data_IF_868613720100
#
_entry.id   IF_868613720100
#
_cell.length_a   1.000
_cell.length_b   1.000
_cell.length_c   1.000
_cell.angle_alpha   90.00
_cell.angle_beta   90.00
_cell.angle_gamma   90.00
#
_symmetry.space_group_name_H-M   'P 1'
#
loop_
_entity.id
_entity.type
_entity.pdbx_description
1 polymer ?
#
# COMPACT_ATOMS: atom_id res chain seq x y z
N UNK A 1 5.93 -18.02 23.86
CA UNK A 1 5.23 -16.48 23.81
C UNK A 1 3.63 -16.32 23.44
N UNK A 2 3.00 -15.96 23.70
CA UNK A 2 1.72 -15.73 24.36
C UNK A 2 1.50 -15.10 22.45
N UNK A 3 0.01 -14.77 22.31
CA UNK A 3 -0.13 -13.86 20.78
C UNK A 3 0.02 -12.76 21.40
N UNK A 4 -0.63 -12.01 22.55
CA UNK A 4 -0.53 -10.33 23.08
C UNK A 4 1.21 -10.47 23.19
N UNK A 5 1.90 -10.80 23.46
CA UNK A 5 3.31 -10.95 23.88
C UNK A 5 4.14 -10.83 22.23
N UNK A 6 3.40 -11.75 21.39
CA UNK A 6 3.76 -12.07 20.12
C UNK A 6 3.35 -10.29 18.87
N UNK A 7 2.04 -9.48 19.15
CA UNK A 7 1.87 -8.87 18.81
C UNK A 7 2.91 -7.56 19.15
N UNK A 8 2.84 -6.89 20.64
CA UNK A 8 3.65 -6.16 20.89
C UNK A 8 5.13 -6.35 20.46
N UNK A 9 5.69 -7.40 20.19
CA UNK A 9 6.57 -7.82 19.97
C UNK A 9 7.17 -7.11 18.66
N UNK A 10 6.01 -7.28 17.38
CA UNK A 10 5.77 -6.66 16.07
C UNK A 10 6.16 -5.77 15.86
N UNK A 11 4.91 -5.10 16.54
CA UNK A 11 4.83 -3.52 17.14
C UNK A 11 6.27 -2.69 17.13
N UNK A 12 6.79 -3.63 18.29
CA UNK A 12 7.90 -2.89 18.75
C UNK A 12 9.12 -2.38 17.50
N UNK A 13 9.46 -4.21 17.05
CA UNK A 13 10.41 -4.01 15.67
C UNK A 13 9.84 -3.25 14.71
N UNK A 14 8.59 -2.98 14.49
CA UNK A 14 8.14 -2.04 13.32
C UNK A 14 8.10 -0.42 13.39
N UNK A 15 7.84 0.03 14.67
CA UNK A 15 8.22 1.13 15.38
C UNK A 15 9.83 1.46 15.55
N UNK A 16 10.79 0.72 15.94
CA UNK A 16 12.27 0.78 15.50
C UNK A 16 12.50 0.76 14.17
N UNK A 17 12.62 -0.04 13.11
CA UNK A 17 12.52 -0.02 11.52
C UNK A 17 11.98 1.36 11.00
N UNK A 18 11.05 1.81 11.35
CA UNK A 18 10.19 3.33 10.89
C UNK A 18 11.71 4.40 11.33
N UNK A 19 11.99 4.02 12.55
CA UNK A 19 13.01 5.11 13.26
C UNK A 19 14.18 4.84 12.33
N UNK A 20 14.38 4.08 11.65
CA UNK A 20 15.68 3.87 11.41
C UNK A 20 17.09 3.20 12.32
N UNK A 21 16.45 2.89 13.15
CA UNK A 21 16.76 2.09 14.41
C UNK A 21 16.22 0.58 14.01
N UNK A 22 16.87 -0.83 13.33
CA UNK A 22 16.34 -1.53 12.99
C UNK A 22 17.29 -2.33 14.07
N UNK A 23 16.07 -3.10 14.75
CA UNK A 23 16.91 -4.42 16.12
C UNK A 23 16.96 -5.74 15.35
N UNK A 24 16.07 -5.84 14.39
CA UNK A 24 16.03 -7.50 13.78
C UNK A 24 16.41 -7.11 12.46
N UNK A 25 16.85 -8.12 11.27
CA UNK A 25 16.76 -8.18 10.11
C UNK A 25 15.32 -8.01 9.43
N UNK A 26 15.35 -8.13 8.31
CA UNK A 26 13.70 -8.06 7.24
C UNK A 26 13.40 -9.79 7.61
N UNK A 27 14.32 -10.90 7.31
CA UNK A 27 13.95 -11.85 7.44
C UNK A 27 13.32 -12.11 9.03
N UNK A 28 13.78 -12.00 10.26
CA UNK A 28 13.54 -12.37 11.29
C UNK A 28 11.99 -11.88 11.58
N UNK A 29 12.04 -10.18 11.46
CA UNK A 29 10.77 -9.90 11.40
C UNK A 29 9.87 -10.79 10.65
N UNK A 30 10.14 -11.11 9.06
CA UNK A 30 8.92 -11.40 8.46
C UNK A 30 8.71 -13.16 8.97
N UNK A 31 9.47 -13.69 9.57
CA UNK A 31 9.46 -15.30 10.65
C UNK A 31 8.44 -14.67 11.97
N UNK A 32 8.79 -13.51 12.78
CA UNK A 32 7.57 -13.41 13.09
C UNK A 32 6.36 -12.76 13.29
N UNK A 33 5.92 -11.92 11.79
CA UNK A 33 5.00 -11.71 11.56
C UNK A 33 4.44 -13.18 11.14
N UNK A 34 4.56 -14.07 9.91
CA UNK A 34 4.54 -15.42 10.18
C UNK A 34 3.68 -16.27 11.07
N UNK A 35 4.59 -16.25 12.09
CA UNK A 35 4.33 -17.12 13.49
C UNK A 35 3.11 -16.76 14.13
N UNK A 36 2.91 -15.16 14.09
CA UNK A 36 2.15 -14.19 14.50
C UNK A 36 0.68 -14.44 13.38
N UNK A 37 0.47 -14.71 12.73
CA UNK A 37 -0.72 -14.96 10.97
C UNK A 37 -1.20 -16.29 11.66
N UNK A 38 -0.17 -17.47 11.58
CA UNK A 38 -0.28 -18.66 12.27
C UNK A 38 -1.35 -19.05 13.36
N UNK A 39 -0.83 -18.17 13.79
CA UNK A 39 -2.00 -18.36 15.41
C UNK A 39 -2.99 -17.26 15.43
N UNK A 40 -3.18 -16.15 14.74
CA UNK A 40 -4.11 -15.64 14.87
C UNK A 40 -4.17 -14.70 13.53
N UNK A 41 -5.14 -15.45 12.19
CA UNK A 41 -5.06 -14.99 11.03
C UNK A 41 -6.35 -13.87 10.57
N UNK A 42 -7.34 -13.85 11.59
CA UNK A 42 -7.72 -12.51 11.87
C UNK A 42 -7.94 -11.60 12.90
N UNK A 43 -6.77 -11.60 13.53
CA UNK A 43 -6.42 -10.16 13.94
C UNK A 43 -6.20 -9.24 13.08
N UNK A 44 -6.89 -7.76 13.80
CA UNK A 44 -7.02 -6.15 13.11
C UNK A 44 -5.80 -5.79 12.67
N UNK A 45 -4.62 -6.50 12.99
CA UNK A 45 -3.49 -5.97 12.67
C UNK A 45 -2.56 -6.40 11.61
N UNK A 46 -3.05 -7.42 11.50
CA UNK A 46 -2.93 -8.17 10.19
C UNK A 46 -4.48 -8.45 8.99
N UNK A 47 -5.42 -8.31 9.33
CA UNK A 47 -6.82 -8.45 8.60
C UNK A 47 -7.67 -7.00 8.92
N UNK A 48 -6.93 -5.96 9.02
CA UNK A 48 -8.05 -4.67 8.86
C UNK A 48 -9.08 -4.93 8.44
N UNK A 49 -10.18 -4.64 9.08
CA UNK A 49 -11.72 -4.56 8.34
C UNK A 49 -11.42 -3.46 7.29
N UNK A 50 -11.42 -3.68 6.15
CA UNK A 50 -11.11 -2.57 4.88
C UNK A 50 -10.42 -3.53 3.88
N UNK A 51 -9.60 -2.31 3.65
CA UNK A 51 -8.55 -2.89 1.86
C UNK A 51 -7.33 -3.67 2.61
N UNK A 52 -7.35 -4.76 2.17
CA UNK A 52 -6.11 -5.99 2.29
C UNK A 52 -4.71 -4.75 1.37
N UNK A 53 -3.93 -4.27 2.05
CA UNK A 53 -2.28 -4.24 1.75
C UNK A 53 -1.61 -5.42 1.64
N UNK A 54 -1.40 -5.84 0.64
CA UNK A 54 -0.51 -7.16 0.70
C UNK A 54 0.78 -6.91 0.78
N UNK A 55 1.97 -7.75 1.27
CA UNK A 55 3.30 -7.54 0.95
C UNK A 55 3.48 -8.18 -0.29
N UNK A 56 4.05 -7.48 -0.97
CA UNK A 56 4.98 -8.47 -2.29
C UNK A 56 5.47 -9.44 -1.45
N UNK A 57 5.77 -10.96 -2.25
CA UNK A 57 6.72 -11.59 -2.01
C UNK A 57 7.87 -11.49 -2.62
N UNK A 58 9.16 -11.54 -1.88
CA UNK A 58 10.98 -11.73 -2.49
C UNK A 58 10.89 -13.57 -3.33
N UNK A 59 11.11 -13.54 -4.50
CA UNK A 59 11.73 -14.56 -4.81
C UNK A 59 12.00 -14.81 -6.01
N UNK A 60 13.26 -15.67 -6.17
CA UNK A 60 14.02 -15.41 -7.70
C UNK A 60 13.27 -15.49 -8.68
N UNK A 61 13.45 -14.33 -9.79
CA UNK A 61 13.10 -14.30 -11.19
C UNK A 61 12.68 -15.48 -11.83
N UNK A 62 13.57 -16.23 -11.66
CA UNK A 62 13.65 -17.64 -12.96
C UNK A 62 13.09 -19.05 -11.69
N UNK A 63 12.65 -18.76 -10.40
CA UNK A 63 11.53 -19.88 -10.03
C UNK A 63 10.49 -18.86 -9.95
N UNK A 64 10.01 -18.15 -9.96
CA UNK A 64 8.68 -17.27 -10.02
C UNK A 64 8.25 -17.43 -11.56
N UNK A 65 9.06 -17.09 -12.42
CA UNK A 65 9.16 -17.22 -13.92
C UNK A 65 8.47 -18.62 -14.31
N UNK A 66 9.04 -19.88 -13.65
CA UNK A 66 8.98 -21.17 -13.66
C UNK A 66 7.71 -21.67 -13.08
N UNK A 67 7.33 -21.08 -12.17
CA UNK A 67 5.85 -21.48 -11.26
C UNK A 67 4.67 -20.72 -11.62
N UNK A 68 4.98 -19.48 -12.20
CA UNK A 68 3.88 -18.44 -12.33
C UNK A 68 3.43 -18.00 -13.61
N UNK A 69 4.79 -18.26 -14.62
CA UNK A 69 4.50 -17.00 -15.61
C UNK A 69 4.86 -17.87 -17.16
N UNK A 70 4.69 -19.43 -16.91
CA UNK A 70 5.18 -19.85 -17.98
C UNK A 70 4.66 -19.92 -19.61
N UNK A 71 3.25 -19.47 -19.35
CA UNK A 71 2.48 -18.79 -20.65
C UNK A 71 1.33 -17.76 -20.70
N UNK A 72 1.89 -16.97 -19.75
CA UNK A 72 1.41 -15.49 -19.57
C UNK A 72 1.92 -14.49 -20.23
N UNK A 73 1.01 -13.47 -20.35
CA UNK A 73 1.91 -12.01 -20.19
C UNK A 73 2.14 -11.71 -19.47
N UNK A 74 3.37 -10.58 -19.44
CA UNK A 74 3.98 -10.29 -17.96
C UNK A 74 4.01 -8.64 -18.32
N UNK A 75 3.52 -7.89 -17.06
CA UNK A 75 4.25 -6.27 -16.83
C UNK A 75 5.56 -6.31 -16.33
N UNK A 76 6.58 -6.07 -16.52
CA UNK A 76 7.25 -5.09 -15.28
C UNK A 76 7.37 -3.84 -15.01
N UNK A 77 7.41 -3.70 -13.23
CA UNK A 77 7.04 -2.40 -13.25
C UNK A 77 8.19 -1.76 -12.32
N UNK A 78 8.63 -0.45 -12.01
CA UNK A 78 9.41 -0.20 -10.43
C UNK A 78 8.92 -0.66 -9.68
N UNK A 79 9.64 -1.06 -8.29
CA UNK A 79 9.12 -0.91 -7.05
C UNK A 79 8.88 -0.07 -6.73
N UNK A 80 8.09 0.98 -5.95
CA UNK A 80 8.26 2.35 -5.31
C UNK A 80 8.52 1.69 -4.08
N UNK A 81 9.39 2.75 -3.23
CA UNK A 81 9.18 2.08 -1.70
C UNK A 81 8.74 3.82 -0.84
N UNK A 82 7.91 3.60 -0.37
CA UNK A 82 7.69 4.28 0.49
C UNK A 82 6.64 4.02 1.24
N UNK A 83 5.41 4.39 1.50
CA UNK A 83 4.42 3.74 2.26
C UNK A 83 2.66 3.24 1.79
N UNK A 84 2.58 2.11 1.72
CA UNK A 84 1.40 1.66 0.84
C UNK A 84 0.23 2.09 1.41
N UNK A 85 -0.62 2.86 0.84
CA UNK A 85 -1.85 3.66 0.51
C UNK A 85 -3.24 2.30 0.24
N UNK A 86 -4.37 2.45 1.34
CA UNK A 86 -5.44 2.04 -0.20
C UNK A 86 -6.15 3.22 0.34
N UNK A 87 -6.84 3.88 -1.48
CA UNK A 87 -7.66 4.71 -1.13
C UNK A 87 -9.37 4.09 -1.67
N UNK A 88 -10.39 4.85 -0.59
CA UNK A 88 -11.18 4.43 -1.21
C UNK A 88 -12.20 5.57 -1.74
N UNK A 89 -13.36 5.17 -2.88
CA UNK A 89 -13.55 6.60 -3.90
C UNK A 89 -15.27 5.88 -3.55
N UNK A 90 -16.38 6.88 -3.55
CA UNK A 90 -17.98 6.65 -3.72
C UNK A 90 -18.18 7.45 -4.12
N UNK A 91 -18.92 7.22 -5.58
CA UNK A 91 -19.62 8.05 -6.17
C UNK A 91 -18.38 8.95 -6.98
N UNK A 92 -17.30 8.19 -7.34
CA UNK A 92 -15.86 9.76 -7.88
C UNK A 92 -15.51 10.16 -6.51
N UNK A 93 -15.82 10.54 -5.53
CA UNK A 93 -14.91 11.10 -4.19
C UNK A 93 -14.16 10.47 -3.38
N UNK A 94 -12.69 10.60 -3.35
CA UNK A 94 -11.74 10.01 -2.14
C UNK A 94 -12.73 10.13 -0.68
N UNK A 95 -13.51 9.13 -0.30
CA UNK A 95 -14.29 9.27 1.19
C UNK A 95 -13.06 8.59 2.07
N UNK A 96 -12.43 7.68 1.96
CA UNK A 96 -11.10 7.25 2.83
C UNK A 96 -9.57 6.92 2.17
N UNK A 97 -8.81 7.20 3.48
CA UNK A 97 -7.46 6.00 2.71
C UNK A 97 -7.00 5.54 4.25
N UNK A 98 -6.80 4.90 4.07
CA UNK A 98 -6.13 3.66 4.78
C UNK A 98 -4.83 3.26 5.06
N UNK A 99 -3.79 3.66 5.90
CA UNK A 99 -2.37 2.80 5.72
C UNK A 99 -2.77 1.15 5.85
N UNK A 100 -0.97 0.24 5.39
CA UNK A 100 -1.41 -0.93 5.53
C UNK A 100 -1.64 -1.64 6.94
N UNK A 101 -1.99 -1.02 7.87
CA UNK A 101 -2.12 -1.26 9.12
C UNK A 101 -3.23 -0.94 9.57
N UNK A 102 -4.54 -0.06 9.01
CA UNK A 102 -5.79 0.17 9.16
C UNK A 102 -6.14 1.61 9.37
N UNK A 103 -5.26 2.14 9.44
CA UNK A 103 -5.11 3.78 10.10
C UNK A 103 -5.82 4.68 8.69
N UNK A 104 -6.94 5.15 9.62
CA UNK A 104 -7.26 6.29 8.35
C UNK A 104 -5.82 7.06 8.89
N UNK A 105 -5.62 7.65 7.40
CA UNK A 105 -5.05 8.89 6.48
C UNK A 105 -5.87 9.76 6.06
N UNK A 106 -7.17 9.55 5.73
CA UNK A 106 -7.58 10.56 4.73
C UNK A 106 -7.37 11.84 4.55
N UNK A 107 -7.32 12.67 5.44
CA UNK A 107 -7.03 14.08 5.89
C UNK A 107 -5.51 14.05 5.27
N UNK A 108 -4.22 13.50 5.45
CA UNK A 108 -3.43 13.35 4.77
C UNK A 108 -2.93 13.50 3.44
N UNK A 109 -3.71 12.11 2.82
CA UNK A 109 -3.86 11.67 1.52
C UNK A 109 -4.24 12.29 0.81
N UNK A 110 -5.02 13.45 1.40
CA UNK A 110 -5.68 14.62 0.42
C UNK A 110 -4.83 16.03 0.44
N UNK A 111 -4.17 16.17 0.96
CA UNK A 111 -2.76 16.88 0.66
C UNK A 111 -1.66 16.49 -0.52
N UNK A 112 -1.52 15.40 -1.03
CA UNK A 112 -1.15 14.80 -2.11
C UNK A 112 -0.89 15.69 -2.99
N UNK A 113 -0.60 16.40 -3.94
CA UNK A 113 -0.94 17.02 -4.68
C UNK A 113 -1.00 16.20 -6.28
N UNK A 114 -0.55 14.91 -6.46
CA UNK A 114 -0.61 14.57 -7.73
C UNK A 114 -2.04 13.04 -6.96
N UNK A 115 -2.48 12.58 -5.89
CA UNK A 115 -3.55 11.97 -5.76
C UNK A 115 -4.62 12.70 -6.26
N UNK A 116 -5.75 12.23 -7.02
CA UNK A 116 -7.46 12.66 -7.02
C UNK A 116 -7.56 12.49 -5.74
N UNK A 117 -8.56 13.69 -5.68
CA UNK A 117 -9.39 13.77 -4.34
C UNK A 117 -11.03 13.43 -4.82
N UNK A 118 -10.96 14.08 -6.35
CA UNK A 118 -12.53 13.32 -7.12
C UNK A 118 -11.77 12.43 -8.59
N UNK A 119 -12.73 11.74 -9.04
CA UNK A 119 -12.62 10.97 -10.52
C UNK A 119 -13.29 11.34 -11.43
N UNK A 120 -12.51 11.49 -12.59
CA UNK A 120 -13.85 12.07 -13.77
C UNK A 120 -14.57 11.03 -14.22
N UNK A 121 -16.02 11.63 -14.56
CA UNK A 121 -17.54 11.30 -14.57
C UNK A 121 -17.39 9.78 -15.60
N UNK A 122 -16.48 9.71 -16.63
CA UNK A 122 -16.35 9.18 -17.65
C UNK A 122 -16.02 7.56 -17.01
N UNK A 123 -15.51 7.53 -16.23
CA UNK A 123 -15.08 5.96 -15.73
C UNK A 123 -15.56 5.31 -14.47
N UNK A 124 -16.69 6.11 -13.81
CA UNK A 124 -17.35 5.72 -12.71
C UNK A 124 -18.55 4.75 -13.51
N UNK A 125 -18.41 3.77 -13.05
CA UNK A 125 -19.79 3.07 -12.93
C UNK A 125 -20.33 3.50 -11.62
N UNK A 126 -21.96 3.96 -11.74
CA UNK A 126 -22.56 4.44 -10.29
C UNK A 126 -22.68 2.83 -9.80
N UNK A 127 -21.69 2.24 -9.44
CA UNK A 127 -21.76 1.28 -8.69
C UNK A 127 -22.54 2.22 -6.92
N UNK A 128 -23.07 0.95 -6.43
CA UNK A 128 -23.42 0.99 -5.04
C UNK A 128 -21.99 0.61 -4.32
N UNK A 129 -21.01 -0.20 -4.61
CA UNK A 129 -19.90 -0.10 -3.84
C UNK A 129 -18.55 0.28 -4.29
N UNK A 130 -17.98 0.87 -3.08
CA UNK A 130 -16.90 1.57 -3.32
C UNK A 130 -16.02 1.14 -4.02
N UNK A 131 -15.52 2.38 -4.91
CA UNK A 131 -14.22 1.93 -5.86
C UNK A 131 -12.99 1.81 -4.70
N UNK A 132 -11.88 0.82 -4.34
CA UNK A 132 -10.94 0.70 -3.86
C UNK A 132 -9.55 0.41 -5.13
N UNK A 133 -8.52 1.52 -4.57
CA UNK A 133 -7.15 1.52 -5.30
C UNK A 133 -6.69 1.56 -4.75
N UNK A 134 -5.62 0.85 -4.84
CA UNK A 134 -3.91 0.32 -4.36
C UNK A 134 -2.44 0.98 -4.81
N UNK A 135 -1.71 1.84 -3.87
CA UNK A 135 -0.57 2.32 -4.08
C UNK A 135 0.34 2.98 -3.18
N UNK A 136 1.20 3.30 -3.52
CA UNK A 136 2.46 3.74 -2.64
C UNK A 136 2.41 5.58 -2.70
N UNK A 137 2.56 6.19 -1.52
CA UNK A 137 3.18 7.27 -1.21
C UNK A 137 4.32 7.16 -0.71
N UNK A 138 5.26 7.75 -1.94
CA UNK A 138 6.94 7.73 -1.73
C UNK A 138 7.25 9.45 -1.99
N UNK A 139 8.81 9.68 -2.00
CA UNK A 139 9.13 10.96 -2.14
C UNK A 139 9.94 10.48 -3.24
N UNK A 140 10.05 11.20 -4.53
CA UNK A 140 10.68 11.47 -5.90
C UNK A 140 11.82 11.85 -5.26
N UNK A 141 13.08 11.49 -5.92
CA UNK A 141 14.38 11.65 -5.75
C UNK A 141 15.13 11.54 -4.35
N UNK A 142 14.36 10.83 -3.40
CA UNK A 142 15.03 10.29 -2.45
C UNK A 142 15.69 9.21 -2.55
N UNK A 143 16.56 8.59 -2.00
CA UNK A 143 16.63 6.95 -1.30
C UNK A 143 15.61 6.79 -0.48
N UNK A 144 15.81 5.22 -0.77
CA UNK A 144 14.42 4.80 -0.45
C UNK A 144 14.67 4.34 1.24
N UNK A 145 15.34 4.70 2.51
CA UNK A 145 15.39 5.33 3.43
C UNK A 145 14.34 6.61 3.95
N UNK A 146 15.27 7.12 3.51
CA UNK A 146 14.59 8.73 3.38
C UNK A 146 12.87 8.94 2.29
N UNK A 147 12.55 8.17 1.48
CA UNK A 147 11.42 8.02 0.73
C UNK A 147 10.42 7.50 1.92
N UNK A 148 10.92 6.24 2.28
CA UNK A 148 9.63 5.68 3.66
C UNK A 148 9.66 6.54 4.81
N UNK A 149 10.93 7.16 5.23
CA UNK A 149 10.34 8.40 6.84
C UNK A 149 9.95 9.39 6.38
N UNK A 150 9.96 9.90 5.26
CA UNK A 150 9.23 10.86 5.13
C UNK A 150 7.41 10.57 4.63
N UNK A 151 6.88 9.87 4.04
CA UNK A 151 6.37 9.28 3.17
C UNK A 151 5.46 8.89 5.11
N UNK A 152 5.91 8.07 5.67
CA UNK A 152 5.37 7.58 7.31
C UNK A 152 5.83 8.81 8.30
N UNK A 153 6.48 10.25 7.80
CA UNK A 153 6.72 10.84 8.87
C UNK A 153 5.08 11.58 8.23
N UNK A 154 4.92 12.06 7.26
CA UNK A 154 3.76 12.59 6.65
C UNK A 154 2.58 12.15 6.88
N UNK A 155 2.11 11.11 7.10
CA UNK A 155 1.21 10.41 7.10
C UNK A 155 0.90 10.35 8.83
N UNK A 156 1.67 10.63 9.60
CA UNK A 156 1.62 10.90 11.40
C UNK A 156 1.28 12.60 11.83
N UNK A 157 1.58 13.16 10.66
CA UNK A 157 1.55 15.10 11.26
C UNK A 157 0.22 15.25 11.57
N UNK A 158 0.27 15.81 11.95
CA UNK A 158 -1.40 16.96 12.58
C UNK A 158 -2.00 17.61 11.11
N UNK A 159 -0.73 18.36 11.04
CA UNK A 159 -1.15 19.46 9.62
C UNK A 159 -0.25 19.14 8.78
N UNK A 160 -0.21 17.75 8.02
CA UNK A 160 -0.02 17.43 6.67
C UNK A 160 -0.15 18.61 5.80
N UNK A 161 1.20 18.60 5.05
CA UNK A 161 1.51 19.76 3.59
C UNK A 161 1.50 18.91 2.55
N UNK A 162 2.13 17.45 2.49
CA UNK A 162 1.92 16.87 1.23
C UNK A 162 3.29 17.40 0.19
N UNK A 163 4.29 18.17 0.75
CA UNK A 163 5.57 18.66 -0.14
C UNK A 163 6.67 17.53 -0.08
N UNK A 164 6.99 17.27 -1.21
CA UNK A 164 8.07 16.55 -1.66
C UNK A 164 7.68 15.11 -1.49
N UNK A 165 5.92 14.82 -1.76
CA UNK A 165 5.46 13.38 -2.07
C UNK A 165 4.68 13.26 -3.26
N UNK A 166 4.73 12.23 -3.59
CA UNK A 166 4.05 11.44 -4.76
C UNK A 166 3.18 10.39 -4.21
N UNK A 167 2.10 9.86 -4.87
CA UNK A 167 1.33 8.67 -5.02
C UNK A 167 1.33 8.29 -6.35
N UNK A 168 1.72 7.19 -6.17
CA UNK A 168 1.31 6.17 -7.53
C UNK A 168 0.55 5.14 -7.80
N UNK A 169 -0.31 4.92 -8.33
CA UNK A 169 -1.05 3.70 -7.97
C UNK A 169 -1.03 2.78 -9.21
N UNK A 170 -1.08 1.26 -8.60
CA UNK A 170 -0.74 0.24 -9.49
C UNK A 170 -1.99 -1.16 -9.47
N UNK A 171 -2.77 -0.88 -8.70
CA UNK A 171 -3.85 -1.72 -8.46
C UNK A 171 -5.28 -1.40 -8.05
N UNK A 172 -6.39 -1.38 -9.27
CA UNK A 172 -7.94 -1.70 -8.87
C UNK A 172 -8.23 -2.86 -8.14
N UNK A 173 -8.63 -2.67 -6.93
CA UNK A 173 -8.99 -4.15 -5.59
C UNK A 173 -10.41 -4.56 -6.35
N UNK A 174 -10.49 -5.60 -6.66
CA UNK A 174 -11.54 -6.42 -7.06
C UNK A 174 -12.03 -6.07 -8.46
N UNK A 175 -11.60 -5.40 -9.12
CA UNK A 175 -11.50 -5.51 -10.93
C UNK A 175 -11.44 -7.28 -11.54
N UNK A 176 -12.25 -7.12 -12.42
CA UNK A 176 -12.77 -8.57 -13.02
C UNK A 176 -11.27 -7.86 -14.38
N UNK A 177 -10.82 -6.85 -14.45
CA UNK A 177 -10.27 -6.62 -15.97
C UNK A 177 -8.61 -7.16 -15.83
N UNK A 178 -8.23 -7.27 -16.90
CA UNK A 178 -6.61 -7.61 -17.51
C UNK A 178 -5.95 -6.08 -16.81
N UNK A 179 -4.07 -6.56 -15.91
CA UNK A 179 -3.67 -5.92 -15.08
C UNK A 179 -3.16 -4.40 -16.18
N UNK A 180 -3.53 -4.46 -17.74
CA UNK A 180 -3.23 -3.65 -18.60
C UNK A 180 -4.05 -2.42 -18.69
N UNK A 181 -5.45 -3.19 -18.79
CA UNK A 181 -6.70 -2.71 -18.66
C UNK A 181 -6.76 -1.34 -17.43
N UNK A 182 -6.46 -2.00 -16.72
CA UNK A 182 -6.52 -1.66 -14.65
C UNK A 182 -5.60 -0.40 -14.71
N UNK A 183 -4.35 -0.42 -15.51
CA UNK A 183 -3.00 0.46 -15.40
C UNK A 183 -3.49 1.82 -16.10
N UNK A 184 -4.55 1.62 -17.95
CA UNK A 184 -5.15 2.68 -18.42
C UNK A 184 -5.71 2.92 -18.04
N UNK A 185 -7.05 2.36 -17.10
CA UNK A 185 -7.95 2.77 -16.46
C UNK A 185 -7.79 3.80 -15.26
N UNK A 186 -6.69 3.79 -14.35
CA UNK A 186 -5.84 4.37 -13.38
C UNK A 186 -5.53 5.33 -14.38
N UNK A 187 -4.46 5.53 -15.48
CA UNK A 187 -4.18 6.89 -15.72
C UNK A 187 -4.93 7.22 -16.38
N UNK A 188 -6.14 6.83 -16.62
CA UNK A 188 -7.34 8.17 -17.49
C UNK A 188 -8.29 8.85 -16.55
N UNK A 189 -7.80 8.31 -14.59
CA UNK A 189 -8.34 8.84 -13.82
C UNK A 189 -7.41 9.69 -13.40
N UNK A 190 -5.98 10.27 -14.39
CA UNK A 190 -4.79 11.03 -13.51
C UNK A 190 -3.78 10.44 -12.40
N UNK A 191 -4.20 9.59 -12.05
CA UNK A 191 -3.30 8.71 -11.44
C UNK A 191 -1.75 8.52 -11.98
N UNK A 192 -0.50 8.99 -11.71
CA UNK A 192 0.82 8.69 -11.52
C UNK A 192 0.60 7.04 -11.21
N UNK A 193 1.12 6.33 -12.41
CA UNK A 193 1.16 4.60 -12.99
C UNK A 193 2.44 4.39 -12.83
N UNK A 194 3.15 3.20 -12.27
CA UNK A 194 4.52 2.37 -12.82
C UNK A 194 4.88 2.37 -13.46
#
# INVERSE_FOLDING_TARGET
>A
MNTKDLAKKIQYFDDCYRKGDAKISDAEFDELVKQFKARNPNHPAINPEGMKLLSLGNSCFSEWWAEKARNETMIVQPKFDGCALGLRYQSGTLVAAFTRSGKDVTEAARTICNLPVELPEDGIAVSEEPLEIRGELYAPNLSRTKSQSLAAGHLRKKNPTGAGLSFVAYEILGSNADEIEDIKKLESWFFEIP
#
